data_IF_226041639406
#
_entry.id   IF_226041639406
#
_cell.length_a   1.000
_cell.length_b   1.000
_cell.length_c   1.000
_cell.angle_alpha   90.00
_cell.angle_beta   90.00
_cell.angle_gamma   90.00
#
_symmetry.space_group_name_H-M   'P 1'
#
loop_
_entity.id
_entity.type
_entity.pdbx_description
1 polymer ?
#
# COMPACT_ATOMS: atom_id res chain seq x y z
N UNK A 1 37.86 -23.96 4.01
CA UNK A 1 36.96 -23.60 3.78
C UNK A 1 37.62 -22.22 2.29
N UNK A 2 37.35 -22.75 1.32
CA UNK A 2 38.13 -21.96 0.06
C UNK A 2 37.30 -20.18 -0.29
N UNK A 3 38.05 -19.90 -0.40
CA UNK A 3 37.67 -18.22 -0.07
C UNK A 3 36.77 -17.66 -0.46
N UNK A 4 36.44 -18.42 -2.24
CA UNK A 4 34.97 -18.46 -2.57
C UNK A 4 34.05 -18.53 -1.97
N UNK A 5 33.70 -19.73 -0.93
CA UNK A 5 32.47 -20.12 -0.43
C UNK A 5 32.06 -19.15 0.45
N UNK A 6 33.45 -18.39 1.33
CA UNK A 6 33.16 -17.08 1.79
C UNK A 6 31.76 -16.01 1.17
N UNK A 7 32.60 -15.51 0.26
CA UNK A 7 31.85 -14.23 -0.66
C UNK A 7 30.84 -14.65 -0.74
N UNK A 8 29.83 -15.88 -1.29
CA UNK A 8 29.26 -16.19 -1.53
C UNK A 8 28.06 -16.51 -0.33
N UNK A 9 28.58 -16.94 0.85
CA UNK A 9 27.61 -17.37 2.16
C UNK A 9 27.18 -16.14 2.30
N UNK A 10 28.51 -14.66 2.65
CA UNK A 10 27.78 -13.53 2.74
C UNK A 10 27.27 -12.36 2.05
N UNK A 11 27.20 -13.23 0.22
CA UNK A 11 26.06 -12.25 -0.84
C UNK A 11 24.62 -12.31 -0.40
N UNK A 12 24.10 -13.66 0.07
CA UNK A 12 22.78 -14.32 0.88
C UNK A 12 22.06 -12.54 1.92
N UNK A 13 22.54 -12.81 3.11
CA UNK A 13 22.22 -11.58 4.01
C UNK A 13 22.14 -10.55 3.67
N UNK A 14 23.28 -10.15 2.81
CA UNK A 14 23.34 -8.63 2.34
C UNK A 14 22.55 -8.76 1.54
N UNK A 15 22.23 -9.48 0.52
CA UNK A 15 20.65 -9.35 -0.18
C UNK A 15 19.79 -9.18 -0.06
N UNK A 16 19.34 -10.70 1.06
CA UNK A 16 18.52 -10.06 2.03
C UNK A 16 18.00 -8.65 2.54
N UNK A 17 18.73 -8.21 3.22
CA UNK A 17 18.79 -6.89 3.83
C UNK A 17 18.55 -5.66 2.68
N UNK A 18 19.92 -5.48 1.65
CA UNK A 18 19.38 -4.37 1.03
C UNK A 18 18.03 -4.95 0.10
N UNK A 19 17.69 -5.83 -0.49
CA UNK A 19 15.98 -6.10 -0.88
C UNK A 19 15.39 -5.56 -0.20
N UNK A 20 15.44 -5.89 1.26
CA UNK A 20 13.99 -4.72 2.38
C UNK A 20 14.16 -3.66 2.12
N UNK A 21 15.61 -3.14 2.42
CA UNK A 21 15.69 -1.75 2.20
C UNK A 21 15.15 -0.97 1.00
N UNK A 22 15.36 -1.80 0.00
CA UNK A 22 15.23 -0.92 -1.18
C UNK A 22 14.32 -1.16 -1.66
N UNK A 23 13.21 -2.34 -1.28
CA UNK A 23 11.71 -2.46 -1.28
C UNK A 23 11.32 -1.04 0.07
N UNK A 24 11.51 -0.69 1.37
CA UNK A 24 11.29 0.16 2.05
C UNK A 24 11.10 1.39 1.09
N UNK A 25 12.24 1.96 0.33
CA UNK A 25 12.76 3.21 -0.16
C UNK A 25 11.71 3.43 -1.20
N UNK A 26 11.15 1.79 -1.97
CA UNK A 26 10.07 1.95 -3.20
C UNK A 26 8.97 2.68 -2.51
N UNK A 27 8.75 2.64 -1.37
CA UNK A 27 7.46 3.33 -0.94
C UNK A 27 7.72 4.29 -0.11
N UNK A 28 6.70 5.43 0.18
CA UNK A 28 6.97 6.83 0.71
C UNK A 28 7.96 7.07 1.88
N UNK A 29 8.14 7.82 2.38
CA UNK A 29 8.29 9.00 1.37
C UNK A 29 9.51 9.44 0.54
N UNK A 30 10.28 7.84 0.05
CA UNK A 30 11.31 7.99 -1.16
C UNK A 30 10.19 7.52 -1.53
N UNK A 31 9.79 6.73 -1.89
CA UNK A 31 8.81 6.59 -3.67
C UNK A 31 9.69 6.14 -4.62
N UNK A 32 10.69 5.80 -4.16
CA UNK A 32 11.37 5.34 -5.66
C UNK A 32 11.09 4.16 -6.35
N UNK A 33 9.56 3.90 -7.20
CA UNK A 33 9.64 2.79 -7.69
C UNK A 33 10.28 1.62 -8.61
N UNK A 34 11.00 2.42 -9.37
CA UNK A 34 12.52 1.50 -9.92
C UNK A 34 13.24 0.26 -9.08
N UNK A 35 13.16 1.12 -8.00
CA UNK A 35 13.87 0.05 -6.70
C UNK A 35 12.89 -1.26 -6.49
N UNK A 36 11.63 -0.95 -6.96
CA UNK A 36 10.77 -2.07 -5.98
C UNK A 36 11.09 -3.10 -6.84
N UNK A 37 11.75 -3.49 -8.29
CA UNK A 37 11.75 -4.91 -9.33
C UNK A 37 13.36 -4.93 -8.70
N UNK A 38 14.34 -4.25 -8.51
CA UNK A 38 15.70 -4.67 -7.70
C UNK A 38 15.72 -5.22 -6.49
N UNK A 39 14.91 -4.66 -5.44
CA UNK A 39 14.27 -5.10 -4.29
C UNK A 39 13.87 -6.76 -4.11
N UNK A 40 12.82 -7.11 -5.23
CA UNK A 40 12.52 -8.21 -5.32
C UNK A 40 14.06 -9.08 -6.35
N UNK A 41 14.38 -8.45 -6.69
CA UNK A 41 15.29 -9.12 -7.55
C UNK A 41 16.32 -9.69 -6.46
N UNK A 42 16.75 -8.89 -5.70
CA UNK A 42 17.64 -8.70 -4.47
C UNK A 42 16.97 -10.24 -3.36
N UNK A 43 16.29 -10.01 -3.43
CA UNK A 43 15.04 -11.19 -2.43
C UNK A 43 14.87 -12.58 -2.85
N UNK A 44 14.90 -12.34 -4.09
CA UNK A 44 14.48 -13.87 -5.04
C UNK A 44 15.64 -14.36 -5.07
N UNK A 45 16.58 -13.64 -5.26
CA UNK A 45 18.35 -14.41 -5.14
C UNK A 45 18.77 -15.04 -3.91
N UNK A 46 18.34 -14.01 -2.69
CA UNK A 46 18.89 -14.62 -1.66
C UNK A 46 18.40 -15.96 -1.38
N UNK A 47 16.72 -16.49 -1.88
CA UNK A 47 15.94 -16.93 -0.64
C UNK A 47 15.94 -18.86 -2.23
N UNK A 48 16.20 -18.04 -4.04
CA UNK A 48 16.55 -18.98 -4.77
C UNK A 48 17.82 -19.60 -4.23
N UNK A 49 18.94 -19.22 -3.99
CA UNK A 49 20.25 -19.27 -4.17
C UNK A 49 20.76 -20.52 -2.76
N UNK A 50 19.56 -20.28 -1.80
CA UNK A 50 19.16 -21.19 -0.46
C UNK A 50 19.78 -22.88 -0.63
N UNK A 51 20.53 -23.27 0.29
CA UNK A 51 20.79 -25.04 -0.01
C UNK A 51 19.24 -25.57 0.49
N UNK A 52 18.86 -25.16 1.69
CA UNK A 52 17.60 -25.99 1.88
C UNK A 52 16.05 -25.19 1.82
N UNK A 53 14.95 -25.77 1.78
CA UNK A 53 13.65 -24.82 2.34
C UNK A 53 13.73 -23.90 3.06
N UNK A 54 14.30 -24.44 4.17
CA UNK A 54 14.82 -23.91 5.54
C UNK A 54 15.52 -22.57 5.74
N UNK A 55 16.36 -22.79 4.41
CA UNK A 55 17.14 -21.47 4.33
C UNK A 55 16.57 -20.32 3.82
N UNK A 56 15.80 -20.87 2.52
CA UNK A 56 14.79 -20.07 2.09
C UNK A 56 13.65 -19.11 2.51
N UNK A 57 13.19 -19.99 3.42
CA UNK A 57 12.07 -19.28 4.79
C UNK A 57 13.53 -18.37 5.93
N UNK A 58 14.22 -18.39 5.93
CA UNK A 58 15.17 -17.52 6.55
C UNK A 58 15.91 -16.11 5.94
N UNK A 59 15.90 -16.31 4.77
CA UNK A 59 16.23 -15.06 4.01
C UNK A 59 15.37 -14.50 3.35
N UNK A 60 14.14 -15.18 3.27
CA UNK A 60 12.96 -14.41 3.01
C UNK A 60 12.12 -13.84 4.40
N UNK A 61 12.43 -14.04 5.59
CA UNK A 61 12.36 -13.57 6.48
C UNK A 61 13.18 -12.41 6.99
N UNK A 62 14.36 -12.41 6.94
CA UNK A 62 14.93 -11.57 7.25
C UNK A 62 15.17 -10.24 6.24
N UNK A 63 14.83 -10.33 4.39
CA UNK A 63 14.18 -9.51 4.03
C UNK A 63 13.01 -8.81 4.04
N UNK A 64 12.06 -9.57 4.39
CA UNK A 64 10.81 -9.16 5.20
C UNK A 64 10.91 -8.44 6.44
N UNK A 65 11.68 -8.60 7.44
CA UNK A 65 11.73 -8.02 8.64
C UNK A 65 12.56 -6.91 8.37
N UNK A 66 13.17 -6.78 7.27
CA UNK A 66 14.31 -5.43 7.09
C UNK A 66 13.11 -4.62 6.51
N UNK A 67 12.41 -4.97 5.59
CA UNK A 67 11.51 -4.20 5.03
C UNK A 67 10.19 -3.70 5.89
N UNK A 68 9.52 -4.16 6.64
CA UNK A 68 8.12 -4.25 7.40
C UNK A 68 8.56 -3.40 8.86
N UNK A 69 9.72 -3.41 9.20
CA UNK A 69 10.86 -2.90 10.53
C UNK A 69 10.56 -1.38 10.08
N UNK A 70 10.81 -1.20 8.85
CA UNK A 70 10.89 0.15 7.90
C UNK A 70 9.83 0.79 7.64
N UNK A 71 9.00 0.08 6.92
CA UNK A 71 7.93 0.55 6.21
C UNK A 71 6.88 0.84 7.49
N UNK A 72 7.06 0.35 8.64
CA UNK A 72 5.49 0.28 9.92
C UNK A 72 6.15 0.75 10.44
N UNK A 73 7.10 1.45 10.65
CA UNK A 73 8.00 2.16 11.68
C UNK A 73 7.05 3.15 12.64
N UNK A 74 5.72 3.90 11.99
CA UNK A 74 5.00 4.70 12.17
C UNK A 74 3.76 3.78 13.52
N UNK A 75 3.89 2.59 13.22
CA UNK A 75 2.81 2.29 13.99
C UNK A 75 3.46 2.04 15.44
N UNK A 76 4.70 2.64 16.22
CA UNK A 76 5.30 2.86 17.44
C UNK A 76 4.54 3.64 18.08
N UNK A 77 3.59 4.64 17.47
CA UNK A 77 2.47 5.53 18.35
C UNK A 77 1.68 4.61 18.82
N UNK A 78 1.02 3.60 18.60
CA UNK A 78 0.46 2.16 19.39
C UNK A 78 0.95 1.43 20.61
N UNK A 79 2.52 1.34 20.11
CA UNK A 79 3.21 0.40 21.01
C UNK A 79 4.31 0.50 20.01
N UNK A 80 5.11 0.04 20.96
CA UNK A 80 6.53 -0.74 19.96
C UNK A 80 6.71 -2.22 20.02
N UNK A 81 5.49 -2.65 20.79
CA UNK A 81 5.32 -4.43 20.91
C UNK A 81 4.16 -4.62 19.58
N UNK A 82 3.27 -3.67 19.36
CA UNK A 82 2.71 -3.65 18.37
C UNK A 82 3.16 -3.45 16.79
N UNK A 83 3.97 -2.83 16.90
CA UNK A 83 4.83 -2.72 15.53
C UNK A 83 5.67 -3.95 15.58
N UNK A 84 6.43 -4.40 16.30
CA UNK A 84 7.29 -5.54 16.47
C UNK A 84 6.69 -6.74 15.77
N UNK A 85 5.47 -6.60 16.36
CA UNK A 85 4.49 -8.06 16.39
C UNK A 85 4.06 -7.83 15.11
N UNK A 86 3.62 -7.04 14.24
CA UNK A 86 2.98 -6.56 13.21
C UNK A 86 3.63 -6.91 12.10
N UNK A 87 5.21 -6.24 12.18
CA UNK A 87 6.32 -6.36 11.34
C UNK A 87 6.42 -7.54 10.84
N UNK A 88 6.88 -8.48 11.80
CA UNK A 88 7.27 -9.45 12.20
C UNK A 88 6.08 -10.38 11.53
N UNK A 89 4.91 -10.38 11.92
CA UNK A 89 3.67 -11.30 11.39
C UNK A 89 3.54 -10.80 9.51
N UNK A 90 3.86 -9.52 9.00
CA UNK A 90 3.94 -9.51 7.50
C UNK A 90 4.95 -9.82 7.13
N UNK A 91 6.72 -10.02 7.88
CA UNK A 91 7.86 -10.33 7.42
C UNK A 91 7.43 -12.16 7.38
N UNK A 92 6.81 -13.10 8.20
CA UNK A 92 6.57 -14.26 8.06
C UNK A 92 6.03 -14.93 6.76
N UNK A 93 5.35 -13.91 6.19
CA UNK A 93 4.81 -14.02 4.78
C UNK A 93 5.74 -13.34 3.73
N UNK A 94 6.70 -13.04 3.82
CA UNK A 94 8.20 -13.14 2.98
C UNK A 94 9.05 -14.56 3.00
N UNK A 95 9.28 -14.98 4.00
CA UNK A 95 9.59 -15.96 4.73
C UNK A 95 9.02 -17.44 3.95
N UNK A 96 7.77 -17.29 4.40
CA UNK A 96 7.00 -18.20 3.62
C UNK A 96 7.64 -18.40 2.08
N UNK A 97 6.91 -17.16 1.11
CA UNK A 97 7.61 -16.51 -0.06
C UNK A 97 8.71 -17.47 -0.14
N UNK A 98 10.38 -17.22 0.49
CA UNK A 98 11.56 -17.65 0.40
C UNK A 98 11.31 -19.00 0.80
N UNK A 99 10.55 -19.26 1.07
CA UNK A 99 10.23 -21.65 1.12
C UNK A 99 9.86 -21.47 -0.16
N UNK A 100 8.52 -21.01 -0.45
CA UNK A 100 8.16 -21.39 -1.72
C UNK A 100 9.10 -20.95 -2.78
N UNK A 101 9.92 -19.69 -3.19
CA UNK A 101 10.98 -19.55 -4.20
C UNK A 101 12.09 -20.71 -4.11
N UNK A 102 12.34 -21.26 -3.18
CA UNK A 102 13.40 -22.20 -3.38
C UNK A 102 12.49 -23.82 -4.19
N UNK A 103 11.22 -24.03 -3.70
CA UNK A 103 10.67 -25.30 -4.67
C UNK A 103 10.25 -24.56 -5.90
N UNK A 104 10.05 -23.46 -6.13
CA UNK A 104 9.43 -22.69 -7.45
C UNK A 104 10.42 -23.13 -8.21
N UNK A 105 11.68 -22.28 -7.65
CA UNK A 105 12.71 -22.29 -8.79
C UNK A 105 13.43 -23.63 -9.83
N UNK A 106 13.04 -24.60 -9.18
CA UNK A 106 13.19 -26.12 -10.37
C UNK A 106 11.73 -26.53 -11.28
N UNK A 107 10.80 -24.85 -11.48
CA UNK A 107 10.18 -25.01 -12.63
C UNK A 107 10.58 -24.97 -13.59
N UNK A 108 9.92 -24.89 -14.76
CA UNK A 108 10.24 -24.27 -16.00
C UNK A 108 9.92 -22.99 -16.04
N UNK A 109 10.41 -21.92 -16.51
CA UNK A 109 10.15 -20.46 -16.45
C UNK A 109 9.86 -19.87 -15.15
N UNK A 110 10.40 -20.51 -14.21
CA UNK A 110 10.52 -20.25 -12.63
C UNK A 110 10.07 -18.69 -12.67
N UNK A 111 10.67 -17.50 -12.98
CA UNK A 111 10.23 -16.42 -12.68
C UNK A 111 9.10 -15.91 -12.63
N UNK A 112 8.24 -16.93 -13.39
CA UNK A 112 6.75 -16.82 -13.81
C UNK A 112 5.94 -17.14 -12.71
N UNK A 113 6.37 -18.08 -12.05
CA UNK A 113 5.74 -18.98 -10.37
C UNK A 113 6.49 -18.43 -9.32
N UNK A 114 7.27 -17.19 -9.43
CA UNK A 114 8.02 -16.74 -8.00
C UNK A 114 6.89 -15.71 -8.44
N UNK A 115 6.75 -14.76 -9.53
CA UNK A 115 6.00 -13.86 -9.36
C UNK A 115 4.25 -13.72 -8.94
N UNK A 116 3.84 -15.40 -9.63
CA UNK A 116 2.61 -15.64 -9.01
C UNK A 116 2.42 -15.94 -7.30
N UNK A 117 3.78 -16.97 -6.96
CA UNK A 117 3.64 -17.33 -5.63
C UNK A 117 3.71 -15.57 -4.65
N UNK A 118 4.27 -14.53 -5.23
CA UNK A 118 4.33 -13.10 -4.38
C UNK A 118 2.58 -12.62 -4.89
N UNK A 119 2.31 -12.66 -5.39
CA UNK A 119 0.86 -12.39 -5.67
C UNK A 119 -0.07 -13.04 -4.67
N UNK A 120 0.10 -14.39 -4.78
CA UNK A 120 -0.61 -15.50 -3.66
C UNK A 120 -0.36 -15.11 -2.52
N UNK A 121 1.15 -14.61 -1.78
CA UNK A 121 1.17 -14.39 -0.19
C UNK A 121 0.56 -12.93 -0.01
N UNK A 122 0.82 -11.82 -1.07
CA UNK A 122 0.18 -10.96 -0.92
C UNK A 122 -1.44 -11.01 -0.82
N UNK A 123 -2.23 -11.71 -1.78
CA UNK A 123 -3.73 -11.92 -1.69
C UNK A 123 -3.75 -12.75 -0.08
N UNK A 124 -3.45 -13.84 0.39
CA UNK A 124 -3.91 -14.70 1.61
C UNK A 124 -3.36 -12.98 2.84
N UNK A 125 -2.23 -13.03 3.21
CA UNK A 125 -1.73 -11.57 4.25
C UNK A 125 -2.94 -10.46 4.18
N UNK A 126 -3.55 -10.06 2.82
CA UNK A 126 -4.18 -9.38 2.78
C UNK A 126 -5.75 -10.01 3.21
N UNK A 127 -6.12 -10.99 3.47
CA UNK A 127 -7.02 -11.72 3.95
C UNK A 127 -6.97 -12.41 5.74
N UNK A 128 -6.10 -12.40 6.04
CA UNK A 128 -6.17 -13.39 7.19
C UNK A 128 -4.70 -12.80 8.04
N UNK A 129 -5.08 -13.03 9.25
CA UNK A 129 -6.59 -13.47 10.51
C UNK A 129 -6.84 -12.30 10.17
N UNK A 130 -8.34 -11.97 10.83
CA UNK A 130 -9.29 -11.11 11.15
C UNK A 130 -9.13 -9.60 10.12
N UNK A 131 -9.10 -10.14 8.58
CA UNK A 131 -9.63 -9.35 7.28
C UNK A 131 -8.74 -9.00 6.94
N UNK A 132 -7.36 -9.49 7.76
CA UNK A 132 -5.82 -8.87 6.73
C UNK A 132 -5.30 -7.81 7.23
N UNK A 133 -3.92 -7.82 6.21
CA UNK A 133 -2.91 -6.52 6.64
C UNK A 133 -2.23 -5.87 5.10
N UNK A 134 -2.87 -5.42 4.20
CA UNK A 134 -2.86 -5.05 3.20
C UNK A 134 -1.64 -4.40 2.92
N UNK A 135 -0.67 -3.67 3.61
CA UNK A 135 0.15 -2.48 4.03
C UNK A 135 1.32 -3.33 2.96
N UNK A 136 2.62 -2.63 2.30
CA UNK A 136 3.49 -3.02 1.52
C UNK A 136 3.39 -3.50 0.37
N UNK A 137 2.45 -3.75 0.17
CA UNK A 137 1.77 -4.15 -1.87
C UNK A 137 2.73 -4.21 -2.52
N UNK A 138 3.42 -4.53 -3.46
CA UNK A 138 4.06 -4.04 -4.70
C UNK A 138 3.37 -2.73 -4.99
N UNK A 139 2.31 -3.05 -5.78
CA UNK A 139 1.31 -2.10 -6.45
C UNK A 139 1.51 -0.43 -5.84
N UNK A 140 1.38 -0.42 -4.71
CA UNK A 140 1.14 0.98 -4.01
C UNK A 140 2.76 1.15 -4.23
N UNK A 141 4.32 0.93 -4.24
CA UNK A 141 5.27 1.47 -4.76
C UNK A 141 5.05 1.71 -6.42
N UNK A 142 4.26 2.06 -6.96
CA UNK A 142 4.41 2.08 -8.34
C UNK A 142 3.39 3.23 -8.57
N UNK A 143 2.62 3.74 -7.59
CA UNK A 143 1.54 4.80 -7.58
C UNK A 143 1.64 5.99 -8.43
N UNK A 144 2.62 6.35 -8.29
CA UNK A 144 3.49 7.30 -8.83
C UNK A 144 4.26 6.90 -10.11
N UNK A 145 4.26 5.79 -10.67
CA UNK A 145 5.29 5.59 -11.53
C UNK A 145 4.23 5.36 -13.14
N UNK A 146 4.73 5.29 -14.08
CA UNK A 146 4.43 4.49 -15.57
C UNK A 146 3.36 3.61 -15.36
N UNK A 147 4.23 2.52 -14.36
CA UNK A 147 3.44 0.92 -14.08
C UNK A 147 2.06 1.24 -13.78
N UNK A 148 1.47 2.63 -13.18
CA UNK A 148 0.09 2.80 -12.91
C UNK A 148 -0.81 2.58 -13.88
N UNK A 149 -0.58 2.90 -14.76
CA UNK A 149 -1.59 2.19 -16.24
C UNK A 149 -2.29 0.80 -16.54
N UNK A 150 -1.02 0.16 -15.63
CA UNK A 150 -1.38 -1.39 -15.56
C UNK A 150 -2.95 -1.31 -14.50
N UNK A 151 -3.06 -0.95 -13.54
CA UNK A 151 -4.05 -0.69 -12.74
C UNK A 151 -5.45 -0.83 -13.15
N UNK A 152 -5.77 -0.11 -14.22
CA UNK A 152 -7.00 -0.02 -14.54
C UNK A 152 -7.44 -1.01 -15.35
N UNK A 153 -6.71 -1.79 -16.07
CA UNK A 153 -7.02 -3.05 -16.65
C UNK A 153 -7.13 -4.90 -15.68
N UNK A 154 -5.86 -4.43 -14.76
CA UNK A 154 -5.05 -5.69 -14.19
C UNK A 154 -5.70 -5.39 -12.76
N UNK A 155 -6.38 -4.26 -11.90
CA UNK A 155 -5.96 -3.92 -10.71
C UNK A 155 -4.63 -3.81 -10.25
N UNK A 156 -4.51 -4.17 -8.59
CA UNK A 156 -3.42 -4.12 -7.94
C UNK A 156 -2.47 -5.70 -7.75
N UNK A 157 -3.27 -6.53 -8.05
CA UNK A 157 -3.25 -7.62 -8.05
C UNK A 157 -1.40 -7.66 -9.14
N UNK A 158 -2.53 -7.50 -10.31
CA UNK A 158 -1.65 -7.15 -11.81
C UNK A 158 -0.95 -6.71 -11.90
N UNK A 159 -0.55 -5.53 -11.19
CA UNK A 159 0.33 -4.37 -10.97
C UNK A 159 1.77 -5.16 -10.23
N UNK A 160 1.05 -5.25 -8.95
CA UNK A 160 2.09 -6.37 -7.96
C UNK A 160 2.80 -7.99 -8.98
N UNK A 161 2.22 -8.52 -10.06
CA UNK A 161 2.58 -9.30 -10.95
C UNK A 161 3.69 -8.94 -11.48
N UNK A 162 3.36 -7.61 -12.12
CA UNK A 162 4.56 -7.19 -13.36
C UNK A 162 5.59 -6.78 -12.45
N UNK A 163 5.20 -6.31 -11.12
CA UNK A 163 6.81 -5.95 -10.29
C UNK A 163 7.36 -6.70 -10.47
N UNK A 164 7.30 -7.76 -9.00
CA UNK A 164 7.55 -9.03 -9.15
C UNK A 164 7.65 -10.31 -10.44
N UNK A 165 7.69 -10.02 -11.04
CA UNK A 165 7.80 -10.70 -12.64
C UNK A 165 9.55 -10.04 -13.21
N UNK A 166 9.07 -8.59 -13.36
CA UNK A 166 10.54 -8.15 -13.49
C UNK A 166 11.64 -8.36 -12.44
N UNK A 167 11.45 -7.90 -11.06
CA UNK A 167 12.34 -8.69 -10.23
C UNK A 167 13.02 -9.94 -10.21
N UNK A 168 12.06 -10.72 -10.41
CA UNK A 168 12.38 -12.63 -10.78
C UNK A 168 13.06 -12.61 -11.98
N UNK A 169 12.75 -11.87 -12.55
CA UNK A 169 13.69 -11.85 -14.44
C UNK A 169 15.13 -11.40 -14.33
N UNK A 170 15.10 -10.03 -13.65
CA UNK A 170 16.12 -9.63 -12.77
C UNK A 170 16.99 -10.51 -11.81
N UNK A 171 16.74 -11.16 -11.10
CA UNK A 171 17.07 -12.28 -10.76
C UNK A 171 17.51 -13.78 -10.98
N UNK A 172 17.04 -13.53 -12.20
CA UNK A 172 17.24 -14.78 -13.15
C UNK A 172 18.32 -14.54 -14.27
N UNK A 173 18.73 -13.36 -14.97
CA UNK A 173 19.40 -12.46 -15.44
C UNK A 173 20.58 -12.34 -14.46
N UNK A 174 20.66 -11.82 -13.42
CA UNK A 174 21.93 -12.09 -12.42
C UNK A 174 22.56 -13.12 -12.14
N UNK A 175 21.82 -14.47 -11.68
CA UNK A 175 21.97 -16.11 -11.79
C UNK A 175 23.07 -15.82 -12.88
N UNK A 176 21.91 -16.13 -14.48
CA UNK A 176 22.79 -16.45 -15.51
C UNK A 176 23.83 -15.77 -15.86
N UNK A 177 24.22 -14.90 -15.29
CA UNK A 177 25.46 -13.63 -15.47
C UNK A 177 26.89 -14.26 -14.53
N UNK A 178 26.55 -14.75 -13.62
CA UNK A 178 27.17 -15.12 -12.94
C UNK A 178 28.82 -16.21 -13.41
N UNK A 179 29.99 -16.04 -13.43
CA UNK A 179 30.93 -16.94 -14.02
C UNK A 179 30.46 -18.39 -13.18
N UNK A 180 31.10 -19.52 -14.18
CA UNK A 180 30.49 -20.51 -14.02
C UNK A 180 31.04 -21.34 -12.62
N UNK A 181 32.33 -20.75 -12.26
CA UNK A 181 33.55 -21.16 -10.96
C UNK A 181 32.41 -20.71 -9.72
N UNK A 182 31.64 -19.75 -9.61
CA UNK A 182 31.20 -19.56 -8.78
C UNK A 182 29.53 -20.17 -8.69
N UNK A 183 28.56 -20.59 -9.83
CA UNK A 183 27.60 -21.27 -9.69
C UNK A 183 27.81 -22.44 -9.11
N UNK A 184 28.49 -23.60 -9.05
CA UNK A 184 29.26 -25.06 -9.22
C UNK A 184 29.42 -24.56 -7.22
N UNK A 185 29.65 -23.83 -6.49
CA UNK A 185 29.69 -23.34 -4.71
C UNK A 185 28.32 -23.14 -4.53
N UNK A 186 27.60 -22.53 -5.25
CA UNK A 186 25.73 -22.10 -4.72
C UNK A 186 25.26 -23.09 -4.63
N UNK A 187 25.36 -24.35 -5.26
CA UNK A 187 24.06 -25.44 -5.44
C UNK A 187 22.82 -25.14 -6.52
N UNK A 188 23.41 -24.29 -7.10
CA UNK A 188 22.94 -23.57 -8.67
C UNK A 188 22.95 -24.47 -9.51
N UNK A 189 23.32 -25.78 -9.73
CA UNK A 189 23.45 -26.50 -10.49
C UNK A 189 21.63 -27.04 -10.64
N UNK A 190 21.17 -27.23 -11.53
CA UNK A 190 19.97 -28.17 -12.50
C UNK A 190 21.29 -29.08 -13.24
N UNK A 191 20.53 -30.34 -13.47
CA UNK A 191 20.90 -30.75 -14.26
C UNK A 191 20.49 -30.60 -15.88
N UNK A 192 20.04 -29.81 -15.81
CA UNK A 192 19.88 -28.71 -17.42
C UNK A 192 19.97 -27.36 -17.41
N UNK A 193 20.76 -26.86 -16.36
CA UNK A 193 21.33 -25.86 -16.54
C UNK A 193 22.68 -25.92 -16.68
N UNK A 194 23.38 -27.13 -17.00
CA UNK A 194 24.58 -27.38 -17.35
C UNK A 194 24.96 -27.41 -18.87
N UNK A 195 24.09 -27.47 -19.73
CA UNK A 195 24.93 -28.31 -20.87
C UNK A 195 24.84 -27.03 -22.09
N UNK A 196 24.48 -25.83 -21.72
CA UNK A 196 25.01 -24.44 -23.06
C UNK A 196 25.57 -23.24 -22.18
N UNK A 197 25.87 -22.54 -22.68
CA UNK A 197 25.68 -21.04 -22.25
C UNK A 197 24.37 -20.83 -22.89
N UNK A 198 24.28 -19.46 -21.94
CA UNK A 198 22.59 -19.14 -22.33
C UNK A 198 23.04 -18.19 -23.48
N UNK A 199 22.28 -18.24 -24.52
CA UNK A 199 21.91 -17.34 -25.31
C UNK A 199 22.32 -15.83 -24.93
N UNK A 200 23.14 -14.91 -25.66
CA UNK A 200 23.06 -13.34 -25.32
C UNK A 200 21.83 -12.55 -25.64
N UNK A 201 21.41 -13.05 -26.70
CA UNK A 201 19.88 -12.66 -26.88
C UNK A 201 18.92 -12.81 -25.56
N UNK A 202 18.54 -14.16 -25.22
CA UNK A 202 17.65 -14.63 -23.71
C UNK A 202 17.80 -13.80 -22.84
N UNK A 203 19.15 -13.41 -22.86
CA UNK A 203 19.47 -12.42 -21.33
C UNK A 203 19.08 -11.17 -21.28
N UNK A 204 19.06 -10.44 -22.99
CA UNK A 204 18.69 -9.33 -23.20
C UNK A 204 17.15 -9.53 -23.70
N UNK A 205 15.93 -10.42 -23.59
CA UNK A 205 15.23 -10.18 -23.43
C UNK A 205 14.61 -10.47 -22.57
N UNK A 206 15.36 -10.82 -21.68
CA UNK A 206 14.61 -11.08 -20.17
C UNK A 206 14.88 -9.68 -19.48
N UNK A 207 15.87 -9.05 -20.05
CA UNK A 207 15.88 -7.92 -18.61
C UNK A 207 15.10 -6.47 -19.79
N UNK A 208 14.96 -6.76 -21.19
CA UNK A 208 13.99 -6.08 -21.78
C UNK A 208 12.87 -6.07 -21.25
N UNK A 209 11.84 -7.39 -20.78
CA UNK A 209 10.82 -7.73 -20.44
C UNK A 209 10.47 -7.12 -18.44
N UNK A 210 11.52 -7.34 -18.27
CA UNK A 210 11.78 -6.21 -16.81
C UNK A 210 11.99 -4.82 -16.72
N UNK A 211 12.12 -4.01 -17.71
CA UNK A 211 12.22 -2.75 -18.25
C UNK A 211 10.27 -2.59 -18.62
N UNK A 212 9.87 -3.79 -19.44
CA UNK A 212 8.57 -3.47 -19.97
C UNK A 212 7.52 -3.36 -19.21
N UNK A 213 6.89 -3.03 -17.99
CA UNK A 213 6.43 -3.38 -17.21
C UNK A 213 6.15 -1.69 -17.13
N UNK A 214 7.24 -0.52 -17.32
CA UNK A 214 6.88 1.15 -17.25
C UNK A 214 6.33 1.18 -18.97
N UNK A 215 6.64 0.22 -19.76
CA UNK A 215 6.72 0.61 -20.80
C UNK A 215 5.37 0.70 -21.03
N UNK A 216 4.62 -0.69 -20.91
CA UNK A 216 2.93 -1.37 -20.85
C UNK A 216 2.46 -0.16 -20.07
N UNK A 217 2.41 -0.03 -19.02
CA UNK A 217 1.69 0.84 -17.84
C UNK A 217 1.69 2.35 -19.08
N UNK A 218 2.73 3.08 -19.21
CA UNK A 218 2.46 4.08 -19.89
C UNK A 218 2.08 4.08 -21.00
N UNK A 219 1.98 2.92 -22.02
CA UNK A 219 0.96 3.18 -23.41
C UNK A 219 -0.27 2.83 -23.06
N UNK A 220 -0.47 2.66 -21.74
CA UNK A 220 -2.54 2.71 -21.13
C UNK A 220 -2.65 4.13 -20.90
N UNK A 221 -3.67 4.39 -21.56
CA UNK A 221 -4.63 6.15 -21.74
C UNK A 221 -5.21 5.64 -20.60
N UNK A 222 -4.77 7.45 -19.81
CA UNK A 222 -5.62 7.20 -18.46
C UNK A 222 -6.32 8.66 -18.84
N UNK A 223 -7.59 8.65 -19.35
CA UNK A 223 -8.38 10.34 -19.66
C UNK A 223 -8.37 10.29 -18.24
N UNK A 224 -7.61 11.75 -17.50
CA UNK A 224 -8.11 12.71 -16.84
C UNK A 224 -9.10 13.73 -16.52
N UNK A 225 -9.67 13.95 -17.98
CA UNK A 225 -10.87 14.90 -18.06
C UNK A 225 -12.14 14.28 -17.45
N UNK A 226 -12.96 14.97 -17.21
CA UNK A 226 -14.36 14.21 -16.48
C UNK A 226 -15.22 14.22 -17.72
N UNK A 227 -15.48 12.72 -17.19
CA UNK A 227 -16.99 12.23 -18.49
C UNK A 227 -17.97 13.20 -18.37
N UNK A 228 -18.66 14.50 -19.38
CA UNK A 228 -19.00 15.55 -19.20
C UNK A 228 -20.62 14.75 -19.91
N UNK A 229 -20.31 13.52 -19.88
CA UNK A 229 -21.94 12.89 -20.18
C UNK A 229 -23.17 13.76 -19.80
N UNK A 230 -23.35 15.02 -19.48
CA UNK A 230 -24.29 16.16 -18.79
C UNK A 230 -24.09 16.84 -17.92
N UNK A 231 -22.58 17.08 -17.42
CA UNK A 231 -22.18 17.41 -16.55
C UNK A 231 -20.61 18.35 -16.83
N UNK A 232 -20.73 19.36 -16.03
CA UNK A 232 -19.39 20.40 -16.12
C UNK A 232 -17.71 19.22 -16.15
N UNK A 233 -16.91 19.58 -16.64
CA UNK A 233 -15.91 18.52 -17.11
C UNK A 233 -14.67 18.68 -15.50
N UNK A 234 -15.34 20.34 -14.77
CA UNK A 234 -15.14 20.05 -13.17
C UNK A 234 -15.64 20.65 -12.49
N UNK A 235 -15.65 20.30 -11.44
CA UNK A 235 -16.23 20.72 -9.96
C UNK A 235 -15.54 21.35 -8.90
N UNK A 236 -15.55 22.16 -7.68
CA UNK A 236 -14.82 22.78 -6.73
C UNK A 236 -15.94 21.92 -5.61
N UNK A 237 -14.73 21.45 -4.75
CA UNK A 237 -15.34 20.28 -3.88
C UNK A 237 -14.10 21.84 -2.57
N UNK A 238 -14.75 21.55 -1.67
CA UNK A 238 -14.08 22.31 -0.35
C UNK A 238 -13.62 20.92 0.91
N UNK A 239 -12.21 20.71 1.25
CA UNK A 239 -12.09 19.68 2.53
C UNK A 239 -11.79 20.62 3.36
N UNK A 240 -12.38 20.72 4.63
CA UNK A 240 -12.23 21.44 5.70
C UNK A 240 -11.75 20.10 7.08
N UNK A 241 -10.09 20.79 7.09
CA UNK A 241 -10.03 20.57 8.50
C UNK A 241 -9.98 20.90 9.33
N UNK A 242 -10.51 20.78 10.55
CA UNK A 242 -10.38 21.57 12.12
C UNK A 242 -9.18 21.31 12.81
N UNK A 243 -8.50 20.26 12.27
CA UNK A 243 -7.77 19.81 13.39
C UNK A 243 -8.46 19.02 14.94
N UNK A 244 -7.93 18.12 15.71
CA UNK A 244 -7.79 17.81 16.92
C UNK A 244 -6.81 18.55 18.12
N UNK A 245 -7.59 18.55 19.12
CA UNK A 245 -6.83 19.10 20.41
C UNK A 245 -5.44 17.94 20.71
N UNK A 246 -3.88 18.60 21.16
CA UNK A 246 -3.34 17.58 21.39
C UNK A 246 -2.81 17.03 20.58
N UNK A 247 -2.03 15.64 20.92
CA UNK A 247 -2.03 14.82 20.09
C UNK A 247 -2.80 13.70 19.09
N UNK A 248 -4.32 14.47 19.66
CA UNK A 248 -5.07 13.65 18.81
C UNK A 248 -5.64 12.07 19.80
N UNK A 249 -5.23 10.97 19.95
CA UNK A 249 -5.56 10.40 21.12
C UNK A 249 -6.44 10.62 21.82
N UNK A 250 -6.25 11.73 22.78
CA UNK A 250 -7.38 11.85 23.60
C UNK A 250 -8.56 13.23 23.24
N UNK A 251 -8.80 13.66 21.98
CA UNK A 251 -9.36 14.01 21.05
C UNK A 251 -10.73 14.52 21.23
N UNK A 252 -10.98 13.02 21.63
CA UNK A 252 -12.57 12.52 22.02
C UNK A 252 -12.92 13.20 23.81
N UNK A 253 -11.87 13.48 24.25
CA UNK A 253 -12.41 13.55 26.24
C UNK A 253 -12.45 15.12 25.68
N UNK A 254 -12.07 16.04 24.88
CA UNK A 254 -12.56 17.32 25.05
C UNK A 254 -14.07 17.48 24.19
N UNK A 255 -15.11 17.63 25.08
CA UNK A 255 -16.06 17.63 24.76
C UNK A 255 -16.78 18.52 23.74
N UNK A 256 -16.97 18.55 22.35
CA UNK A 256 -17.35 19.76 20.92
C UNK A 256 -15.96 20.23 20.37
N UNK A 257 -14.75 19.84 21.48
CA UNK A 257 -14.34 20.78 20.75
C UNK A 257 -13.63 20.62 19.06
N UNK A 258 -13.64 19.48 18.43
CA UNK A 258 -13.71 18.58 17.24
C UNK A 258 -14.32 19.56 16.24
N UNK A 259 -15.81 19.24 16.60
CA UNK A 259 -17.12 19.63 15.73
C UNK A 259 -16.77 21.47 15.92
N UNK A 260 -16.68 21.99 16.68
CA UNK A 260 -16.97 23.27 16.56
C UNK A 260 -15.26 24.00 16.30
N UNK A 261 -14.34 23.24 16.16
CA UNK A 261 -12.98 23.62 15.04
C UNK A 261 -13.53 23.48 13.31
N UNK A 262 -14.25 22.44 12.95
CA UNK A 262 -14.65 22.08 11.49
C UNK A 262 -15.99 22.69 11.37
N UNK A 263 -16.85 23.43 12.22
CA UNK A 263 -17.79 24.41 11.84
C UNK A 263 -17.13 25.76 11.99
N UNK A 264 -16.00 26.15 12.79
CA UNK A 264 -15.45 27.29 12.46
C UNK A 264 -14.59 27.54 11.10
N UNK A 265 -13.88 26.40 10.62
CA UNK A 265 -13.41 26.59 9.65
C UNK A 265 -14.32 26.69 8.49
N UNK A 266 -15.53 25.94 8.65
CA UNK A 266 -16.39 25.94 6.93
C UNK A 266 -17.21 27.62 7.65
N UNK A 267 -16.63 28.47 8.95
CA UNK A 267 -17.85 29.43 8.22
C UNK A 267 -16.41 30.16 7.78
N UNK A 268 -15.72 30.59 8.01
CA UNK A 268 -14.37 31.06 7.74
C UNK A 268 -13.82 30.89 6.36
N UNK A 269 -14.65 29.43 5.84
CA UNK A 269 -14.98 29.20 4.17
C UNK A 269 -16.18 29.71 3.50
N UNK A 270 -17.19 30.07 4.25
CA UNK A 270 -18.55 30.61 3.54
C UNK A 270 -18.19 31.97 3.54
N UNK A 271 -17.50 32.81 4.66
CA UNK A 271 -17.05 34.45 4.51
C UNK A 271 -16.37 34.29 2.98
N UNK A 272 -15.04 33.78 3.06
CA UNK A 272 -14.44 34.08 1.98
C UNK A 272 -14.90 33.72 0.70
N UNK A 273 -15.75 33.00 0.73
CA UNK A 273 -16.53 32.62 -0.64
C UNK A 273 -17.36 33.74 -0.81
N UNK A 274 -18.47 34.21 0.01
CA UNK A 274 -19.25 35.51 0.08
C UNK A 274 -18.42 36.75 -0.07
N UNK A 275 -17.09 36.87 0.21
CA UNK A 275 -16.16 37.93 -0.22
C UNK A 275 -15.26 37.82 -1.80
N UNK A 276 -15.47 36.56 -2.15
CA UNK A 276 -14.87 36.24 -3.97
C UNK A 276 -13.33 35.83 -3.65
N UNK A 277 -12.86 35.38 -2.68
CA UNK A 277 -11.56 35.53 -2.28
C UNK A 277 -11.24 33.62 -3.16
N UNK A 278 -12.43 32.84 -2.72
CA UNK A 278 -12.05 31.53 -3.22
C UNK A 278 -13.43 31.10 -3.76
N UNK A 279 -13.16 30.07 -4.94
CA UNK A 279 -14.26 29.54 -5.59
C UNK A 279 -15.92 28.92 -4.85
N UNK A 280 -16.61 29.51 -4.94
CA UNK A 280 -18.04 28.48 -4.64
C UNK A 280 -18.18 27.32 -4.48
N UNK A 281 -17.73 26.26 -3.34
CA UNK A 281 -17.85 24.76 -3.77
C UNK A 281 -19.28 24.38 -3.59
N UNK A 282 -19.55 23.23 -4.76
CA UNK A 282 -20.57 22.43 -4.50
C UNK A 282 -21.04 21.33 -3.60
N UNK A 283 -19.57 20.96 -2.87
CA UNK A 283 -19.77 20.07 -1.45
C UNK A 283 -18.64 20.33 -0.35
N UNK A 284 -18.93 20.12 0.40
CA UNK A 284 -17.85 20.19 2.07
C UNK A 284 -17.71 18.61 2.37
N UNK A 285 -16.24 18.62 2.69
CA UNK A 285 -16.18 17.20 3.11
C UNK A 285 -15.29 17.90 4.47
N UNK A 286 -15.80 16.88 5.64
CA UNK A 286 -15.31 16.85 6.71
C UNK A 286 -14.95 15.47 7.28
N UNK A 287 -13.75 15.36 7.21
CA UNK A 287 -12.74 13.97 7.70
C UNK A 287 -13.65 12.91 8.52
N UNK A 288 -13.40 11.74 8.58
CA UNK A 288 -13.60 10.85 9.52
C UNK A 288 -13.64 11.24 11.17
N UNK A 289 -14.57 10.98 11.97
CA UNK A 289 -14.92 11.46 13.01
C UNK A 289 -14.59 13.14 13.04
N UNK A 290 -14.89 13.84 12.55
CA UNK A 290 -15.05 15.61 12.63
C UNK A 290 -16.28 16.09 13.62
N UNK A 291 -16.84 15.38 14.34
CA UNK A 291 -17.69 15.38 15.43
C UNK A 291 -17.23 14.27 16.43
N UNK A 292 -17.23 14.98 17.69
CA UNK A 292 -16.91 14.14 18.98
C UNK A 292 -18.12 13.22 19.40
N UNK A 293 -19.40 13.99 18.99
CA UNK A 293 -20.29 13.68 20.02
C UNK A 293 -21.33 13.00 18.61
N UNK A 294 -22.48 11.93 18.77
CA UNK A 294 -23.40 12.03 18.13
C UNK A 294 -24.66 12.43 17.60
N UNK A 295 -23.94 13.05 16.36
CA UNK A 295 -24.75 14.99 15.57
C UNK A 295 -26.27 13.99 15.89
N UNK A 296 -27.11 12.99 16.12
CA UNK A 296 -28.41 12.29 15.56
C UNK A 296 -29.21 12.66 17.07
N UNK A 297 -27.95 12.14 17.97
CA UNK A 297 -29.25 12.27 19.32
C UNK A 297 -28.81 13.69 20.22
N UNK A 298 -27.61 14.68 19.64
CA UNK A 298 -26.98 15.92 20.40
C UNK A 298 -28.03 17.00 19.63
N UNK A 299 -28.98 17.32 20.00
CA UNK A 299 -29.47 18.83 19.19
C UNK A 299 -28.63 19.92 18.98
N UNK A 300 -27.95 20.18 20.19
CA UNK A 300 -26.79 20.92 19.90
C UNK A 300 -25.63 21.12 18.75
N UNK A 301 -24.97 19.39 19.08
CA UNK A 301 -24.18 19.52 17.68
C UNK A 301 -25.11 19.25 16.36
N UNK A 302 -26.34 18.35 16.53
CA UNK A 302 -27.14 18.96 15.00
C UNK A 302 -27.12 20.24 14.50
N UNK A 303 -27.45 21.20 15.32
CA UNK A 303 -28.11 22.94 14.94
C UNK A 303 -26.51 23.17 14.87
N UNK A 304 -25.36 23.10 15.14
CA UNK A 304 -24.37 23.39 14.87
C UNK A 304 -23.66 23.18 13.39
N UNK A 305 -23.92 21.89 12.79
CA UNK A 305 -23.87 21.24 11.81
C UNK A 305 -24.75 21.97 10.83
N UNK A 306 -25.80 22.11 10.93
CA UNK A 306 -27.07 22.61 10.03
C UNK A 306 -26.46 23.95 10.21
N UNK A 307 -26.41 24.70 11.06
CA UNK A 307 -26.18 26.23 11.14
C UNK A 307 -24.50 26.19 10.06
N UNK A 308 -23.69 25.63 10.30
CA UNK A 308 -22.71 25.59 9.15
C UNK A 308 -22.96 25.16 7.77
N UNK A 309 -23.97 24.07 7.61
CA UNK A 309 -24.27 23.75 5.94
C UNK A 309 -25.41 24.97 5.61
N UNK A 310 -26.22 25.62 6.53
CA UNK A 310 -26.37 27.19 6.05
C UNK A 310 -26.04 27.70 5.21
N UNK A 311 -25.00 28.15 6.04
CA UNK A 311 -24.09 29.58 6.24
C UNK A 311 -23.06 29.25 4.69
N UNK A 312 -22.56 28.07 4.47
CA UNK A 312 -21.81 27.95 3.17
C UNK A 312 -23.00 27.44 1.97
N UNK A 313 -24.05 26.89 2.13
CA UNK A 313 -25.33 26.88 1.14
C UNK A 313 -25.11 25.63 0.55
N UNK A 314 -24.05 24.56 0.85
CA UNK A 314 -23.72 23.49 -0.04
C UNK A 314 -24.16 22.31 0.90
N UNK A 315 -24.50 21.05 0.61
CA UNK A 315 -24.11 20.19 1.26
C UNK A 315 -23.17 19.74 2.10
N UNK A 316 -22.71 19.22 3.17
CA UNK A 316 -21.50 18.94 3.74
C UNK A 316 -21.60 17.73 4.09
N UNK A 317 -20.52 16.34 3.85
CA UNK A 317 -20.47 15.60 4.21
C UNK A 317 -19.31 14.99 5.49
N UNK A 318 -20.46 14.58 6.63
CA UNK A 318 -19.77 14.83 7.97
C UNK A 318 -19.48 13.14 8.03
N UNK A 319 -18.47 12.89 9.06
CA UNK A 319 -17.55 12.20 9.56
C UNK A 319 -17.91 12.27 10.96
N UNK A 320 -18.46 11.22 11.43
CA UNK A 320 -19.77 10.66 12.86
C UNK A 320 -19.57 9.62 13.46
N UNK A 321 -19.47 9.44 14.49
CA UNK A 321 -19.59 8.12 15.60
C UNK A 321 -21.15 8.36 15.81
N UNK A 322 -22.07 7.65 15.63
CA UNK A 322 -23.43 7.24 15.83
C UNK A 322 -23.39 5.66 16.98
N UNK A 323 -25.17 6.30 17.31
CA UNK A 323 -25.84 5.00 18.23
C UNK A 323 -25.92 4.38 17.12
N UNK A 324 -25.70 2.89 17.17
CA UNK A 324 -26.44 1.66 16.03
C UNK A 324 -27.79 1.61 16.47
N UNK A 325 -28.83 2.05 16.07
CA UNK A 325 -30.19 1.83 15.97
C UNK A 325 -30.94 0.44 16.10
N UNK A 326 -29.89 -0.42 15.64
CA UNK A 326 -30.72 -1.73 15.69
C UNK A 326 -30.04 -3.14 15.99
N UNK A 327 -28.66 -2.60 17.32
CA UNK A 327 -28.18 -3.33 18.53
C UNK A 327 -27.90 -2.50 19.16
N UNK A 328 -28.41 -2.16 20.64
CA UNK A 328 -27.88 -1.39 21.49
C UNK A 328 -26.88 -1.97 22.15
N UNK A 329 -26.28 -0.39 22.64
CA UNK A 329 -24.79 -0.53 23.26
C UNK A 329 -23.70 -0.76 22.40
N UNK A 330 -24.04 -0.98 21.09
CA UNK A 330 -22.70 -0.61 19.88
C UNK A 330 -22.89 0.66 18.87
N UNK A 331 -21.78 1.06 18.43
CA UNK A 331 -21.52 2.56 17.80
C UNK A 331 -21.21 2.11 16.39
N UNK A 332 -22.23 2.63 15.36
CA UNK A 332 -21.66 2.87 13.99
C UNK A 332 -20.60 4.44 13.48
N UNK A 333 -19.55 4.11 12.86
CA UNK A 333 -18.85 4.74 12.44
C UNK A 333 -19.40 5.22 11.11
N UNK A 334 -19.94 6.23 10.47
CA UNK A 334 -20.55 6.97 9.72
C UNK A 334 -20.07 7.81 8.99
N UNK A 335 -20.38 7.90 7.61
CA UNK A 335 -20.76 9.39 6.77
C UNK A 335 -21.94 9.79 6.56
N UNK A 336 -22.29 10.83 7.11
CA UNK A 336 -23.53 11.54 6.45
C UNK A 336 -23.90 12.75 5.78
N UNK A 337 -24.34 13.08 4.99
CA UNK A 337 -24.95 13.48 4.13
C UNK A 337 -25.56 14.79 4.72
N UNK A 338 -25.40 16.16 5.06
CA UNK A 338 -25.88 16.89 5.67
C UNK A 338 -26.55 18.29 4.75
N UNK A 339 -27.86 18.30 4.24
CA UNK A 339 -27.92 19.23 3.34
C UNK A 339 -28.31 20.21 3.96
N UNK A 340 -28.28 21.70 3.45
CA UNK A 340 -28.87 23.12 3.61
C UNK A 340 -30.26 23.02 4.22
N UNK A 341 -30.87 23.77 5.05
CA UNK A 341 -31.85 24.13 5.08
C UNK A 341 -33.02 22.49 5.82
N UNK A 342 -32.37 21.42 5.67
CA UNK A 342 -33.04 20.41 5.38
C UNK A 342 -32.47 19.24 6.54
N UNK A 343 -30.91 19.28 6.75
CA UNK A 343 -30.45 18.83 7.64
C UNK A 343 -30.16 17.43 7.45
N UNK A 344 -29.43 16.23 8.19
CA UNK A 344 -29.23 14.91 7.91
C UNK A 344 -30.00 13.79 6.69
N UNK A 345 -29.48 13.72 6.10
CA UNK A 345 -30.05 12.84 4.72
C UNK A 345 -29.03 11.35 4.83
N UNK A 346 -28.95 10.74 3.44
CA UNK A 346 -28.38 10.12 3.26
C UNK A 346 -27.16 9.44 4.15
N UNK A 347 -26.77 8.25 4.50
CA UNK A 347 -25.35 7.62 5.32
C UNK A 347 -25.01 6.57 4.63
N UNK A 348 -23.31 6.82 4.58
CA UNK A 348 -22.59 5.39 4.55
C UNK A 348 -22.34 4.74 5.88
N UNK A 349 -22.57 3.30 6.21
CA UNK A 349 -21.51 2.94 7.89
C UNK A 349 -20.83 2.30 7.19
N UNK A 350 -19.60 2.59 7.78
CA UNK A 350 -18.27 1.53 8.05
C UNK A 350 -17.72 0.07 7.64
N UNK A 351 -17.67 -0.15 6.92
CA UNK A 351 -18.09 -2.07 6.41
C UNK A 351 -16.61 -2.81 7.41
N UNK A 352 -15.70 -2.03 7.25
CA UNK A 352 -14.48 -2.49 7.84
C UNK A 352 -13.80 -2.17 8.74
N UNK A 353 -14.01 -2.50 10.08
CA UNK A 353 -13.49 -1.67 11.37
C UNK A 353 -12.21 -2.56 11.04
N UNK A 354 -11.23 -1.48 12.18
CA UNK A 354 -10.10 -2.14 12.44
C UNK A 354 -9.86 -3.04 13.28
N UNK A 355 -9.19 -4.17 13.02
CA UNK A 355 -9.21 -5.38 14.07
C UNK A 355 -8.90 -5.08 15.43
#
# INVERSE_FOLDING_TARGET
MPISNIAILAMRPVAAVLGGLLLAASFPPIGASWLAPLAVALITVSTVTARRVRGGFGWGLLGGLTFFLVLLAWIDVLGVDAWLLLATYCALWLGALGAANRILRRLPAWPLWIAAAWVAQEALRDRVPYGGFPWGRLAFSQAQSPALGLASILGAAGVSFAVALAGALLAWVAIRCLPVRLRGATDLAQPEANSAPTKPATVATAALLAVGVWVCGAAIPRPTTGESVSGPATTTVALVQGSVPGSGLDAMSQRRAVLNNHVRETKVLAADVRAGKVEAPQLVIWPENSTDIDPLSDSAAGAAISAAANDIGVPILVGAVVNNPTVPGTLWNVGIVWNPQTGPSQYYVKRHPVP
#
